data_IF_505484048393
#
_entry.id   IF_505484048393
#
_cell.length_a   1.000
_cell.length_b   1.000
_cell.length_c   1.000
_cell.angle_alpha   90.00
_cell.angle_beta   90.00
_cell.angle_gamma   90.00
#
_symmetry.space_group_name_H-M   'P 1'
#
loop_
_entity.id
_entity.type
_entity.pdbx_description
1 polymer ?
#
# COMPACT_ATOMS: atom_id res chain seq x y z
N UNK A 1 -22.59 30.27 10.06
CA UNK A 1 -21.28 30.32 9.61
C UNK A 1 -20.55 29.02 9.47
N UNK A 2 -20.10 28.44 10.60
CA UNK A 2 -19.49 27.04 11.14
C UNK A 2 -20.25 25.54 10.93
N UNK A 3 -21.30 26.02 11.98
CA UNK A 3 -22.26 24.93 12.40
C UNK A 3 -22.64 23.89 10.79
N UNK A 4 -22.48 24.60 9.48
CA UNK A 4 -23.19 24.41 8.12
C UNK A 4 -22.07 23.83 7.55
N UNK A 5 -20.50 23.79 7.90
CA UNK A 5 -19.26 23.37 7.51
C UNK A 5 -19.36 22.13 8.15
N UNK A 6 -19.54 22.22 9.60
CA UNK A 6 -19.21 20.33 10.39
C UNK A 6 -20.28 20.05 10.12
N UNK A 7 -21.55 19.99 10.03
CA UNK A 7 -22.30 19.20 10.02
C UNK A 7 -22.93 19.12 9.17
N UNK A 8 -23.19 19.23 8.14
CA UNK A 8 -23.46 19.16 6.67
C UNK A 8 -21.83 19.14 5.58
N UNK A 9 -21.25 19.52 5.43
CA UNK A 9 -19.81 19.75 4.27
C UNK A 9 -19.00 18.65 4.77
N UNK A 10 -18.48 18.50 6.02
CA UNK A 10 -17.73 17.71 6.37
C UNK A 10 -18.19 16.32 6.44
N UNK A 11 -19.36 15.94 7.12
CA UNK A 11 -19.81 14.09 6.60
C UNK A 11 -20.11 13.54 5.12
N UNK A 12 -20.57 14.97 4.49
CA UNK A 12 -20.55 14.86 2.73
C UNK A 12 -19.63 14.53 2.20
N UNK A 13 -18.22 15.17 2.49
CA UNK A 13 -16.46 15.37 1.67
C UNK A 13 -15.79 14.07 2.52
N UNK A 14 -16.66 13.55 3.64
CA UNK A 14 -15.52 12.08 4.37
C UNK A 14 -15.48 11.37 3.30
N UNK A 15 -16.31 10.81 1.88
CA UNK A 15 -16.42 9.85 1.46
C UNK A 15 -15.46 10.07 0.22
N UNK A 16 -15.40 11.34 0.44
CA UNK A 16 -14.14 11.87 -0.85
C UNK A 16 -13.01 12.06 -0.79
N UNK A 17 -12.58 12.34 0.89
CA UNK A 17 -11.24 12.22 1.40
C UNK A 17 -10.72 11.37 2.08
N UNK A 18 -11.81 9.70 2.17
CA UNK A 18 -11.21 8.31 2.31
C UNK A 18 -11.34 8.20 0.82
N UNK A 19 -11.97 8.08 0.04
CA UNK A 19 -11.30 8.16 -1.35
C UNK A 19 -9.46 8.06 -1.80
N UNK A 20 -9.74 9.45 -1.49
CA UNK A 20 -7.86 10.08 -1.88
C UNK A 20 -7.63 9.64 -0.84
N UNK A 21 -7.37 9.87 0.37
CA UNK A 21 -6.74 8.55 1.30
C UNK A 21 -5.97 7.20 0.34
N UNK A 22 -7.33 6.28 0.40
CA UNK A 22 -6.64 5.29 -0.12
C UNK A 22 -5.89 5.34 -1.28
N UNK A 23 -6.08 6.35 -2.27
CA UNK A 23 -5.18 6.79 -3.57
C UNK A 23 -4.13 6.63 -3.28
N UNK A 24 -3.94 7.62 -1.94
CA UNK A 24 -2.64 8.03 -1.56
C UNK A 24 -1.53 7.07 -1.51
N UNK A 25 -2.56 5.89 -0.54
CA UNK A 25 -2.27 4.91 -0.25
C UNK A 25 -1.26 4.36 -1.03
N UNK A 26 -2.42 3.78 -2.08
CA UNK A 26 -2.12 2.77 -3.64
C UNK A 26 -1.08 3.26 -4.03
N UNK A 27 -0.37 4.71 -3.97
CA UNK A 27 0.49 5.47 -4.74
C UNK A 27 1.66 5.04 -3.46
N UNK A 28 1.85 5.45 -2.56
CA UNK A 28 3.04 5.52 -1.43
C UNK A 28 3.77 3.95 -1.43
N UNK A 29 2.39 2.77 -1.45
CA UNK A 29 2.81 1.03 -1.76
C UNK A 29 3.61 0.94 -2.89
N UNK A 30 3.47 1.73 -3.74
CA UNK A 30 4.03 1.48 -5.12
C UNK A 30 5.62 2.02 -5.44
N UNK A 31 5.99 3.25 -4.18
CA UNK A 31 7.13 3.66 -4.23
C UNK A 31 7.92 2.64 -3.14
N UNK A 32 7.57 2.09 -2.07
CA UNK A 32 7.62 1.00 -0.91
C UNK A 32 8.08 -0.40 -1.51
N UNK A 33 7.45 -0.56 -2.72
CA UNK A 33 8.20 -2.13 -3.29
C UNK A 33 9.60 -1.35 -3.73
N UNK A 34 9.71 -0.20 -4.95
CA UNK A 34 11.00 0.03 -5.34
C UNK A 34 12.13 0.32 -4.43
N UNK A 35 11.40 1.06 -3.29
CA UNK A 35 12.48 1.04 -2.33
C UNK A 35 12.83 -0.61 -1.61
N UNK A 36 12.00 -1.28 -1.57
CA UNK A 36 12.40 -3.02 -0.93
C UNK A 36 13.52 -3.34 -1.38
N UNK A 37 13.52 -3.11 -3.22
CA UNK A 37 14.21 -3.64 -4.21
C UNK A 37 15.88 -2.83 -3.87
N UNK A 38 15.86 -1.50 -3.77
CA UNK A 38 17.38 -0.56 -3.49
C UNK A 38 17.66 -0.98 -2.39
N UNK A 39 16.60 -1.02 -0.96
CA UNK A 39 17.15 -1.32 -0.09
C UNK A 39 18.09 -2.12 0.80
N UNK A 40 17.86 -3.32 0.66
CA UNK A 40 18.70 -4.16 1.33
C UNK A 40 19.85 -5.08 0.93
N UNK A 41 20.52 -5.59 0.95
CA UNK A 41 21.34 -7.02 1.10
C UNK A 41 19.77 -8.20 2.07
N UNK A 42 19.90 -9.01 1.36
CA UNK A 42 18.95 -10.61 1.85
C UNK A 42 17.95 -10.57 0.45
N UNK A 43 16.52 -10.16 0.70
CA UNK A 43 15.65 -10.26 -0.96
C UNK A 43 15.24 -10.12 -1.62
N UNK A 44 15.99 -8.40 -1.61
CA UNK A 44 16.21 -7.51 -2.53
C UNK A 44 17.18 -8.17 -3.54
N UNK A 45 18.54 -8.20 -3.19
CA UNK A 45 20.03 -8.76 -3.67
C UNK A 45 19.20 -9.95 -4.43
N UNK A 46 18.39 -10.95 -3.92
CA UNK A 46 18.01 -12.42 -4.74
C UNK A 46 17.04 -11.77 -5.28
N UNK A 47 16.27 -11.11 -5.84
CA UNK A 47 15.73 -10.42 -6.81
C UNK A 47 16.61 -10.00 -8.05
N UNK A 48 17.53 -9.01 -7.53
CA UNK A 48 18.46 -8.31 -8.50
C UNK A 48 19.40 -9.08 -8.95
N UNK A 49 19.55 -10.28 -8.55
CA UNK A 49 20.54 -11.48 -8.87
C UNK A 49 19.69 -12.23 -9.80
N UNK A 50 18.01 -12.77 -9.08
CA UNK A 50 17.39 -13.28 -10.20
C UNK A 50 17.06 -13.00 -11.67
N UNK A 51 17.14 -11.51 -11.72
CA UNK A 51 17.11 -10.73 -12.63
C UNK A 51 18.38 -10.84 -13.63
N UNK A 52 19.44 -10.66 -13.05
CA UNK A 52 20.94 -11.14 -13.43
C UNK A 52 21.05 -12.10 -14.00
N UNK A 53 20.69 -13.36 -12.98
CA UNK A 53 21.16 -14.66 -13.82
C UNK A 53 19.80 -15.40 -14.45
N UNK A 54 18.99 -14.78 -15.12
CA UNK A 54 17.56 -15.21 -15.82
C UNK A 54 16.76 -16.19 -15.36
N UNK A 55 17.19 -16.19 -14.28
CA UNK A 55 16.42 -17.49 -13.01
C UNK A 55 15.11 -16.93 -12.60
N UNK A 56 14.10 -17.73 -13.54
CA UNK A 56 13.13 -17.19 -13.61
C UNK A 56 12.35 -17.61 -12.60
N UNK A 57 12.55 -19.01 -12.16
CA UNK A 57 11.91 -19.51 -11.35
C UNK A 57 12.32 -18.64 -9.65
N UNK A 58 13.44 -18.43 -9.46
CA UNK A 58 13.98 -17.34 -8.46
C UNK A 58 13.10 -16.13 -8.02
N UNK A 59 12.68 -15.87 -9.48
CA UNK A 59 11.87 -14.13 -9.72
C UNK A 59 10.87 -14.60 -9.29
N UNK A 60 10.15 -15.65 -9.40
CA UNK A 60 8.55 -15.85 -9.26
C UNK A 60 8.76 -16.02 -7.79
N UNK A 61 9.38 -17.07 -6.78
CA UNK A 61 9.20 -17.14 -5.96
C UNK A 61 9.44 -15.57 -4.78
N UNK A 62 10.88 -15.11 -4.96
CA UNK A 62 10.44 -13.64 -4.39
C UNK A 62 10.03 -12.73 -4.97
N UNK A 63 9.40 -12.60 -5.97
CA UNK A 63 7.60 -11.55 -6.48
C UNK A 63 6.70 -11.91 -5.42
N UNK A 64 6.44 -13.45 -5.15
CA UNK A 64 5.57 -14.37 -4.21
C UNK A 64 5.70 -13.56 -2.71
N UNK A 65 6.79 -13.63 -2.47
CA UNK A 65 7.31 -12.93 -1.32
C UNK A 65 7.01 -11.47 -0.85
N UNK A 66 7.35 -10.90 -2.10
CA UNK A 66 6.83 -9.09 -1.95
C UNK A 66 5.38 -9.06 -1.87
N UNK A 67 4.62 -9.73 -2.71
CA UNK A 67 3.14 -9.87 -2.95
C UNK A 67 2.56 -9.82 -1.66
N UNK A 68 3.00 -11.01 -1.11
CA UNK A 68 2.51 -11.56 0.38
C UNK A 68 2.52 -10.46 1.17
N UNK A 69 3.73 -9.41 1.39
CA UNK A 69 3.95 -8.72 2.10
C UNK A 69 3.47 -7.47 1.65
N UNK A 70 2.97 -6.68 0.90
CA UNK A 70 2.26 -6.00 0.07
C UNK A 70 1.08 -6.07 0.98
N UNK A 71 0.69 -7.24 0.17
CA UNK A 71 -1.00 -7.41 0.70
C UNK A 71 -1.13 -7.40 2.23
N UNK A 72 -0.49 -8.06 3.22
CA UNK A 72 0.19 -7.98 4.25
C UNK A 72 -0.56 -6.11 4.72
N UNK A 73 0.42 -5.52 4.40
CA UNK A 73 0.68 -4.10 4.53
C UNK A 73 -0.65 -3.24 4.01
N UNK A 74 -1.39 -4.01 2.99
CA UNK A 74 -2.42 -3.43 2.54
C UNK A 74 -3.96 -3.64 3.92
N UNK A 75 -3.58 -4.76 3.58
CA UNK A 75 -4.62 -5.42 5.00
C UNK A 75 -4.51 -4.43 6.35
N UNK A 76 -3.56 -4.19 6.80
CA UNK A 76 -3.15 -3.39 7.78
C UNK A 76 -3.92 -2.01 7.81
N UNK A 77 -3.28 -1.58 6.19
CA UNK A 77 -3.95 0.29 6.14
C UNK A 77 -5.00 0.00 5.83
N UNK A 78 -5.74 -0.56 5.29
CA UNK A 78 -7.48 -0.86 5.02
C UNK A 78 -8.04 -1.09 6.52
N UNK A 79 -7.40 -1.57 7.30
CA UNK A 79 -8.33 -2.05 8.49
C UNK A 79 -7.74 -0.91 9.50
N UNK A 80 -6.65 0.03 9.23
CA UNK A 80 -6.51 1.04 9.99
C UNK A 80 -7.05 2.69 9.36
N UNK A 81 -7.70 2.47 8.09
CA UNK A 81 -8.64 3.59 7.19
C UNK A 81 -10.07 3.02 7.49
N UNK A 82 -10.55 1.57 7.59
CA UNK A 82 -11.95 1.34 7.81
C UNK A 82 -12.79 2.24 8.77
N UNK A 83 -13.37 3.04 8.24
CA UNK A 83 -13.93 4.30 9.32
C UNK A 83 -15.02 2.68 9.96
N UNK A 84 -15.28 2.61 11.21
CA UNK A 84 -16.36 1.94 12.18
C UNK A 84 -17.65 2.34 11.31
N UNK A 85 -17.96 1.87 10.54
CA UNK A 85 -19.30 2.02 10.12
C UNK A 85 -20.52 1.53 11.00
N UNK A 86 -20.71 1.76 12.11
CA UNK A 86 -21.75 1.61 13.14
C UNK A 86 -21.64 2.54 14.19
N UNK A 87 -23.00 3.04 13.99
CA UNK A 87 -24.49 2.51 13.67
C UNK A 87 -24.96 4.35 13.41
#
# INVERSE_FOLDING_TARGET
GWQMFYKIRLPFALPSIMAGVNQSLMMAFGMVVIAGIVGSGGLGQSIYDSVRTLDIAKSINAAVAIVVLTMILDRLAQSAIRPTRGA
#
